data_IF_513067844816
#
_entry.id   IF_513067844816
#
_cell.length_a   1.000
_cell.length_b   1.000
_cell.length_c   1.000
_cell.angle_alpha   90.00
_cell.angle_beta   90.00
_cell.angle_gamma   90.00
#
_symmetry.space_group_name_H-M   'P 1'
#
loop_
_entity.id
_entity.type
_entity.pdbx_description
1 polymer ?
#
# COMPACT_ATOMS: atom_id res chain seq x y z
N UNK A 1 20.45 27.89 -13.94
CA UNK A 1 19.45 27.46 -14.76
C UNK A 1 18.26 26.99 -14.14
N UNK A 2 17.49 27.12 -14.09
CA UNK A 2 16.09 26.72 -12.76
C UNK A 2 15.77 25.23 -14.03
N UNK A 3 15.56 23.85 -13.69
CA UNK A 3 15.34 23.26 -14.67
C UNK A 3 13.55 23.52 -14.71
N UNK A 4 12.96 23.24 -15.72
CA UNK A 4 11.57 23.60 -16.01
C UNK A 4 11.51 22.10 -15.31
N UNK A 5 10.80 21.90 -13.78
CA UNK A 5 10.66 20.54 -13.42
C UNK A 5 8.74 20.66 -13.61
N UNK A 6 8.08 19.40 -13.88
CA UNK A 6 7.14 18.76 -14.30
C UNK A 6 6.89 17.48 -12.45
N UNK A 7 5.85 18.46 -11.90
CA UNK A 7 5.19 17.39 -11.20
C UNK A 7 3.99 16.98 -11.47
N UNK A 8 4.23 15.48 -11.13
CA UNK A 8 2.88 14.63 -11.96
C UNK A 8 2.27 13.85 -10.45
N UNK A 9 0.47 13.98 -10.42
CA UNK A 9 -0.27 13.70 -9.36
C UNK A 9 -0.43 12.26 -9.60
N UNK A 10 -0.59 11.41 -9.21
CA UNK A 10 -1.10 9.97 -9.50
C UNK A 10 -2.37 9.35 -8.21
N UNK A 11 -3.53 9.57 -8.65
CA UNK A 11 -4.24 9.17 -7.80
C UNK A 11 -4.58 7.95 -8.23
N UNK A 12 -4.20 6.54 -7.19
CA UNK A 12 -4.41 5.32 -7.35
C UNK A 12 -5.47 4.46 -6.75
N UNK A 13 -6.40 3.98 -7.34
CA UNK A 13 -7.58 2.70 -7.11
C UNK A 13 -7.23 1.79 -7.38
N UNK A 14 -7.89 0.55 -7.10
CA UNK A 14 -7.67 -0.57 -7.22
C UNK A 14 -7.80 -1.21 -8.64
N UNK A 15 -8.98 -0.55 -9.60
CA UNK A 15 -9.10 -0.66 -11.01
C UNK A 15 -7.99 0.08 -12.26
N UNK A 16 -8.05 1.09 -11.73
CA UNK A 16 -7.21 2.32 -12.29
C UNK A 16 -6.98 3.42 -11.53
N UNK A 17 -5.87 4.59 -12.26
CA UNK A 17 -5.61 5.54 -11.76
C UNK A 17 -5.65 6.74 -12.31
N UNK A 18 -5.51 8.15 -11.98
CA UNK A 18 -5.89 9.35 -13.01
C UNK A 18 -4.34 10.00 -12.42
N UNK A 19 -3.63 10.64 -13.40
CA UNK A 19 -2.46 11.07 -13.58
C UNK A 19 -2.27 12.68 -14.01
N UNK A 20 -2.18 13.79 -13.17
CA UNK A 20 -2.07 15.05 -13.15
C UNK A 20 -0.65 15.82 -13.63
N UNK A 21 -0.28 16.57 -14.59
CA UNK A 21 1.03 17.21 -14.63
C UNK A 21 0.99 18.47 -14.43
N UNK A 22 1.35 19.05 -13.13
CA UNK A 22 1.67 20.21 -13.05
C UNK A 22 3.07 21.10 -13.06
N UNK A 23 2.80 22.07 -13.49
CA UNK A 23 4.08 23.11 -13.82
C UNK A 23 4.41 24.04 -13.10
N UNK A 24 3.20 25.07 -12.85
CA UNK A 24 3.36 26.57 -12.54
C UNK A 24 1.94 26.40 -12.46
N UNK A 25 2.06 27.37 -11.36
CA UNK A 25 0.27 28.16 -11.20
C UNK A 25 -0.53 28.87 -12.26
N UNK A 26 0.81 29.08 -12.56
CA UNK A 26 0.08 29.79 -13.63
C UNK A 26 -0.46 29.13 -15.47
N UNK A 27 -0.20 27.98 -15.51
CA UNK A 27 -0.25 26.72 -16.67
C UNK A 27 -1.10 25.68 -16.28
N UNK A 28 -1.75 25.88 -16.88
CA UNK A 28 -3.43 24.89 -16.64
C UNK A 28 -2.94 23.83 -16.62
N UNK A 29 -3.28 22.89 -16.00
CA UNK A 29 -3.14 21.15 -15.17
C UNK A 29 -4.07 20.40 -16.32
N UNK A 30 -3.06 19.13 -16.65
CA UNK A 30 -3.20 18.42 -17.81
C UNK A 30 -3.26 16.92 -16.90
N UNK A 31 -4.70 16.23 -17.59
CA UNK A 31 -5.19 15.22 -16.56
C UNK A 31 -5.62 14.15 -17.45
N UNK A 32 -5.11 12.96 -16.96
CA UNK A 32 -5.27 11.49 -17.64
C UNK A 32 -6.11 10.90 -17.10
N UNK A 33 -7.18 10.72 -16.83
CA UNK A 33 -8.09 9.86 -15.90
C UNK A 33 -8.13 8.45 -16.83
N UNK A 34 -8.57 7.27 -15.62
CA UNK A 34 -9.09 5.89 -16.18
C UNK A 34 -7.82 5.29 -16.94
N UNK A 35 -6.46 5.67 -16.42
CA UNK A 35 -5.67 4.26 -16.70
C UNK A 35 -5.97 3.26 -15.84
N UNK A 36 -5.76 2.04 -16.67
CA UNK A 36 -6.12 0.53 -15.83
C UNK A 36 -4.65 0.79 -14.68
N UNK A 37 -4.95 -0.13 -13.51
CA UNK A 37 -3.63 -0.14 -12.91
C UNK A 37 -2.60 -1.37 -12.89
N UNK A 38 -2.74 -1.54 -13.68
CA UNK A 38 -1.65 -2.87 -14.14
C UNK A 38 -0.46 -2.56 -15.23
N UNK A 39 0.36 -3.25 -15.48
CA UNK A 39 1.65 -3.04 -16.67
C UNK A 39 1.41 -2.25 -17.72
N UNK A 40 0.34 -2.47 -18.62
CA UNK A 40 -0.05 -2.10 -19.76
C UNK A 40 -0.60 -0.45 -19.50
N UNK A 41 -1.38 -0.25 -18.52
CA UNK A 41 -1.43 1.09 -17.59
C UNK A 41 -0.34 1.78 -17.54
N UNK A 42 0.51 1.30 -16.55
CA UNK A 42 1.95 2.00 -16.89
C UNK A 42 2.94 2.23 -18.08
N UNK A 43 3.10 1.53 -19.19
CA UNK A 43 2.90 1.73 -20.03
C UNK A 43 2.41 3.25 -20.88
N UNK A 44 1.19 3.42 -20.66
CA UNK A 44 0.55 3.84 -21.30
C UNK A 44 0.63 5.44 -20.63
N UNK A 45 1.12 5.44 -19.12
CA UNK A 45 1.59 6.75 -18.47
C UNK A 45 2.93 6.88 -19.16
N UNK A 46 3.90 6.40 -19.12
CA UNK A 46 5.20 6.71 -19.73
C UNK A 46 4.99 7.38 -21.29
N UNK A 47 4.28 6.68 -21.80
CA UNK A 47 3.87 7.24 -23.32
C UNK A 47 3.39 8.74 -23.54
N UNK A 48 2.39 8.74 -22.39
CA UNK A 48 1.61 10.05 -22.18
C UNK A 48 2.56 11.12 -22.15
N UNK A 49 3.28 10.70 -20.75
CA UNK A 49 4.95 11.65 -20.00
C UNK A 49 5.54 12.44 -21.66
N UNK A 50 6.11 11.37 -22.22
CA UNK A 50 6.79 11.15 -23.08
C UNK A 50 5.92 12.00 -24.10
N UNK A 51 4.37 12.24 -24.54
CA UNK A 51 3.93 13.24 -25.66
C UNK A 51 4.27 14.53 -25.08
N UNK A 52 3.97 14.63 -23.50
CA UNK A 52 4.54 16.03 -23.32
C UNK A 52 5.70 16.63 -22.81
N UNK A 53 6.40 15.60 -23.56
CA UNK A 53 8.48 15.86 -23.13
C UNK A 53 9.03 15.83 -22.05
N UNK A 54 8.29 14.91 -20.86
CA UNK A 54 8.49 14.85 -19.56
C UNK A 54 9.33 13.54 -19.62
N UNK A 55 10.10 13.46 -18.74
CA UNK A 55 11.29 12.26 -18.80
C UNK A 55 11.81 12.53 -16.97
N UNK A 56 12.27 11.13 -16.74
CA UNK A 56 12.62 11.34 -15.34
C UNK A 56 14.04 12.04 -14.91
N UNK A 57 14.57 13.05 -15.84
CA UNK A 57 15.20 14.00 -15.02
C UNK A 57 14.86 15.81 -15.33
N UNK A 58 13.48 15.46 -15.59
CA UNK A 58 12.34 17.06 -15.97
C UNK A 58 11.65 16.68 -15.43
N UNK A 59 11.49 15.80 -14.13
CA UNK A 59 9.91 15.58 -13.71
C UNK A 59 10.18 14.90 -12.11
N UNK A 60 8.96 15.10 -11.59
CA UNK A 60 9.16 14.28 -9.98
C UNK A 60 7.63 13.41 -9.94
N UNK A 61 7.26 12.25 -9.35
CA UNK A 61 6.07 11.98 -9.46
C UNK A 61 5.83 11.94 -7.84
N UNK A 62 4.30 12.18 -7.89
CA UNK A 62 3.71 11.89 -6.20
C UNK A 62 2.67 11.35 -6.37
N UNK A 63 2.43 10.36 -5.68
CA UNK A 63 1.20 9.74 -5.07
C UNK A 63 0.87 9.37 -3.60
N UNK A 64 -0.27 9.18 -2.99
CA UNK A 64 -1.03 9.10 -2.24
C UNK A 64 -0.54 7.37 -1.71
N UNK A 65 -0.15 7.02 -0.19
CA UNK A 65 0.15 5.84 -0.17
C UNK A 65 -1.47 4.96 0.22
N UNK A 66 -1.76 4.58 -0.93
CA UNK A 66 -3.16 3.87 -1.15
C UNK A 66 -2.49 2.07 -0.77
N UNK A 67 -1.97 1.67 0.44
CA UNK A 67 -1.58 0.71 0.14
C UNK A 67 -0.87 -0.81 -0.88
N UNK A 68 -1.84 -1.33 -1.08
CA UNK A 68 -1.27 -2.14 -2.01
C UNK A 68 -1.15 -2.21 -3.46
N UNK A 69 -2.39 -1.08 -3.93
CA UNK A 69 -2.77 -0.78 -4.93
C UNK A 69 -1.80 0.45 -5.61
N UNK A 70 -1.28 1.18 -5.24
CA UNK A 70 -0.11 2.62 -5.19
C UNK A 70 1.25 1.96 -5.54
N UNK A 71 1.35 0.64 -4.57
CA UNK A 71 2.42 -0.25 -4.83
C UNK A 71 2.80 -0.99 -5.94
N UNK A 72 2.32 -1.22 -6.38
CA UNK A 72 3.09 -1.42 -7.98
C UNK A 72 3.16 -0.88 -8.58
N UNK A 73 2.41 0.31 -9.41
CA UNK A 73 2.97 1.40 -9.97
C UNK A 73 4.02 2.05 -9.52
N UNK A 74 4.41 2.24 -8.17
CA UNK A 74 5.67 2.98 -7.11
C UNK A 74 6.88 2.07 -7.63
N UNK A 75 7.18 0.77 -7.60
CA UNK A 75 8.05 0.17 -8.06
C UNK A 75 7.91 0.15 -9.59
N UNK A 76 7.39 0.55 -10.54
CA UNK A 76 7.25 0.45 -11.88
C UNK A 76 7.86 1.50 -12.39
N UNK A 77 7.44 2.84 -11.84
CA UNK A 77 8.35 3.83 -11.65
C UNK A 77 9.81 4.31 -11.95
N UNK A 78 9.76 3.44 -10.38
CA UNK A 78 11.16 3.59 -9.43
C UNK A 78 12.10 2.77 -10.43
N UNK A 79 12.04 2.08 -10.92
CA UNK A 79 12.53 0.76 -11.91
C UNK A 79 12.69 1.79 -13.51
N UNK A 80 11.81 2.34 -13.87
CA UNK A 80 11.92 2.89 -14.95
C UNK A 80 12.64 4.26 -15.08
N UNK A 81 13.24 4.27 -13.39
CA UNK A 81 14.62 5.34 -13.32
C UNK A 81 13.40 6.90 -12.97
N UNK A 82 12.27 7.53 -13.19
CA UNK A 82 11.54 8.11 -11.93
C UNK A 82 11.70 8.48 -10.32
N UNK A 83 12.36 9.98 -10.02
CA UNK A 83 11.79 9.97 -8.65
C UNK A 83 10.74 10.18 -8.51
N UNK A 84 10.13 9.13 -7.15
CA UNK A 84 8.79 9.16 -7.12
C UNK A 84 9.11 9.35 -5.52
N UNK A 85 7.61 10.00 -4.91
CA UNK A 85 7.22 10.00 -3.85
C UNK A 85 5.98 9.51 -3.01
N UNK A 86 5.88 8.50 -2.10
CA UNK A 86 4.51 8.09 -1.74
C UNK A 86 3.92 8.33 -0.04
N UNK A 87 3.45 9.55 -0.49
CA UNK A 87 3.58 10.50 0.77
C UNK A 87 1.74 9.87 1.57
N UNK A 88 1.48 10.04 2.73
CA UNK A 88 0.67 9.57 3.46
C UNK A 88 -0.39 10.45 3.49
N UNK A 89 -2.06 10.16 2.91
CA UNK A 89 -2.94 10.74 2.69
C UNK A 89 -3.35 11.78 3.64
N UNK A 90 -3.40 11.70 4.67
CA UNK A 90 -3.32 12.69 6.09
C UNK A 90 -2.37 14.06 5.64
N UNK A 91 -1.50 14.13 4.99
CA UNK A 91 -0.42 14.86 4.77
C UNK A 91 -0.72 15.59 3.72
N UNK A 92 -1.29 15.32 2.69
CA UNK A 92 -1.61 15.66 1.70
C UNK A 92 -2.87 16.50 1.59
N UNK A 93 -3.88 15.66 2.17
CA UNK A 93 -4.78 16.61 2.99
C UNK A 93 -4.63 17.33 3.56
N UNK A 94 -4.13 17.66 4.54
CA UNK A 94 -3.91 18.90 5.35
C UNK A 94 -2.97 19.90 4.58
N UNK A 95 -2.34 19.82 3.47
CA UNK A 95 -1.51 20.54 2.84
C UNK A 95 -2.86 21.45 2.14
N UNK A 96 -4.10 21.12 1.95
CA UNK A 96 -5.29 22.02 1.52
C UNK A 96 -6.46 22.63 2.28
N UNK A 97 -6.68 21.58 3.44
CA UNK A 97 -7.33 21.46 4.43
C UNK A 97 -6.88 21.32 6.00
N UNK A 98 -6.79 22.52 6.27
CA UNK A 98 -5.81 22.42 7.40
C UNK A 98 -6.82 22.04 8.82
N UNK A 99 -8.24 22.37 8.57
CA UNK A 99 -9.09 22.37 9.81
C UNK A 99 -9.80 20.85 10.07
N UNK A 100 -9.10 19.96 8.49
CA UNK A 100 -9.87 18.98 8.70
C UNK A 100 -11.63 18.35 8.58
N UNK A 101 -12.30 19.19 7.91
CA UNK A 101 -13.40 19.10 7.31
C UNK A 101 -13.50 17.79 6.35
N UNK A 102 -14.84 17.10 6.56
CA UNK A 102 -15.34 16.50 5.90
C UNK A 102 -15.01 16.27 4.51
N UNK A 103 -13.97 17.13 3.49
CA UNK A 103 -13.88 17.55 2.64
C UNK A 103 -13.92 16.19 0.92
N UNK A 104 -14.25 16.31 0.11
CA UNK A 104 -14.23 15.65 -1.24
C UNK A 104 -12.56 14.85 -0.98
N UNK A 105 -12.24 13.66 -1.40
CA UNK A 105 -11.36 12.88 -2.17
C UNK A 105 -10.76 13.65 -2.47
N UNK A 106 -8.94 13.49 -2.19
CA UNK A 106 -8.07 14.94 -2.69
C UNK A 106 -7.83 13.75 -4.29
N UNK A 107 -7.65 14.55 -5.16
CA UNK A 107 -7.79 13.99 -6.66
C UNK A 107 -5.86 14.22 -7.50
N UNK A 108 -6.00 13.36 -8.61
CA UNK A 108 -4.33 13.78 -8.98
C UNK A 108 -3.99 14.87 -9.39
N UNK A 109 -4.87 16.04 -9.58
CA UNK A 109 -4.63 17.24 -9.81
C UNK A 109 -4.01 18.05 -8.22
N UNK A 110 -4.92 18.06 -7.28
CA UNK A 110 -4.27 18.36 -5.82
C UNK A 110 -2.47 17.63 -4.87
N UNK A 111 -2.65 16.16 -5.75
CA UNK A 111 -1.61 15.39 -5.47
C UNK A 111 -0.18 16.05 -6.32
N UNK A 112 -0.67 16.65 -7.70
CA UNK A 112 0.16 17.01 -8.29
C UNK A 112 0.75 18.35 -7.90
N UNK A 113 0.11 19.75 -7.82
CA UNK A 113 -0.24 20.83 -6.45
C UNK A 113 1.03 20.58 -5.27
N UNK A 114 0.68 19.63 -4.60
CA UNK A 114 0.92 19.28 -3.62
C UNK A 114 2.61 19.07 -3.68
N UNK A 115 3.14 18.08 -4.89
CA UNK A 115 4.32 17.81 -4.76
C UNK A 115 5.11 19.07 -5.50
N UNK A 116 4.06 20.27 -6.19
CA UNK A 116 5.04 21.72 -6.62
C UNK A 116 4.93 22.43 -5.27
N UNK A 117 4.57 22.29 -4.46
CA UNK A 117 4.49 23.76 -3.09
C UNK A 117 5.20 23.31 -1.98
N UNK A 118 5.58 21.78 -1.72
CA UNK A 118 6.07 20.88 -0.76
C UNK A 118 7.34 20.16 -1.59
N UNK A 119 7.66 20.71 -2.42
CA UNK A 119 8.97 19.93 -3.30
C UNK A 119 10.21 19.75 -2.57
N UNK A 120 10.60 20.79 -1.48
CA UNK A 120 11.58 20.21 -1.06
C UNK A 120 11.36 19.68 0.49
N UNK A 121 10.37 19.47 0.48
CA UNK A 121 10.14 18.55 1.82
C UNK A 121 9.79 16.91 1.35
N UNK A 122 9.64 16.58 0.02
CA UNK A 122 9.47 15.22 -0.68
C UNK A 122 10.61 14.20 -0.68
N UNK A 123 10.41 13.17 0.14
CA UNK A 123 11.89 12.40 0.38
C UNK A 123 11.46 11.39 -1.17
N UNK A 124 12.01 10.85 -1.56
CA UNK A 124 12.19 9.53 -2.82
C UNK A 124 12.23 8.25 -2.16
N UNK A 125 10.79 8.36 -2.45
CA UNK A 125 10.70 6.20 -2.04
C UNK A 125 11.40 5.33 -2.28
N UNK A 126 11.57 4.62 -1.54
CA UNK A 126 12.28 3.69 -1.48
C UNK A 126 11.72 2.46 -1.17
N UNK A 127 12.04 0.99 -2.33
CA UNK A 127 11.58 -0.27 -1.99
C UNK A 127 11.89 -0.64 -0.29
N UNK A 128 10.64 -0.96 0.21
CA UNK A 128 10.75 -1.54 1.60
C UNK A 128 12.08 -2.95 0.98
N UNK A 129 12.70 -3.34 2.34
CA UNK A 129 13.45 -4.83 2.28
C UNK A 129 11.96 -5.90 2.07
N UNK A 130 12.70 -6.63 0.93
CA UNK A 130 12.09 -8.12 0.16
C UNK A 130 11.12 -8.65 1.33
N UNK A 131 12.48 -9.05 2.61
CA UNK A 131 12.35 -10.36 3.56
C UNK A 131 11.45 -9.44 4.29
N UNK A 132 11.32 -8.06 5.07
CA UNK A 132 10.65 -7.27 5.79
C UNK A 132 9.39 -7.28 4.97
N UNK A 133 8.87 -7.20 4.09
CA UNK A 133 8.11 -6.77 3.23
C UNK A 133 7.02 -8.50 2.92
N UNK A 134 7.74 -9.49 3.31
CA UNK A 134 7.27 -10.82 3.37
C UNK A 134 6.96 -11.16 4.59
N UNK A 135 7.65 -10.68 5.44
CA UNK A 135 7.42 -10.83 6.86
C UNK A 135 6.16 -10.29 7.41
N UNK A 136 5.67 -8.73 6.88
CA UNK A 136 4.66 -7.75 6.67
C UNK A 136 3.06 -8.66 6.41
N UNK A 137 3.34 -9.54 5.24
CA UNK A 137 1.83 -10.11 4.51
C UNK A 137 1.92 -10.89 5.51
N UNK A 138 2.70 -11.80 5.55
CA UNK A 138 2.66 -12.92 6.47
C UNK A 138 1.86 -12.55 7.91
N UNK A 139 2.45 -11.56 8.21
CA UNK A 139 1.61 -11.16 10.09
C UNK A 139 0.32 -10.73 9.49
N UNK A 140 -0.08 -9.97 8.20
CA UNK A 140 -1.33 -9.72 8.28
C UNK A 140 -2.56 -10.75 8.30
N UNK A 141 -1.97 -11.75 7.15
CA UNK A 141 -2.60 -12.75 7.11
C UNK A 141 -2.93 -13.75 8.59
N UNK A 142 -1.67 -13.58 8.82
CA UNK A 142 -1.55 -14.90 10.83
C UNK A 142 -2.59 -13.94 11.14
N UNK A 143 -2.86 -12.29 11.32
CA UNK A 143 -3.82 -11.62 12.33
C UNK A 143 -5.34 -12.19 11.14
N UNK A 144 -5.28 -11.95 10.75
CA UNK A 144 -6.91 -12.83 10.21
C UNK A 144 -6.92 -13.97 10.37
N UNK A 145 -6.57 -14.90 10.42
CA UNK A 145 -6.64 -16.24 10.48
C UNK A 145 -6.70 -16.33 12.40
N UNK A 146 -6.24 -15.55 12.79
CA UNK A 146 -6.36 -15.42 14.66
C UNK A 146 -7.67 -15.09 14.60
N UNK A 147 -8.18 -14.15 13.81
CA UNK A 147 -9.33 -13.48 14.33
C UNK A 147 -10.77 -14.70 13.94
N UNK A 148 -10.51 -14.81 12.63
CA UNK A 148 -11.45 -16.38 11.99
C UNK A 148 -11.37 -17.17 13.30
N UNK A 149 -10.35 -17.99 14.04
CA UNK A 149 -10.21 -18.70 15.24
C UNK A 149 -10.82 -18.41 16.11
N UNK A 150 -10.76 -17.23 16.25
CA UNK A 150 -11.54 -16.86 17.86
C UNK A 150 -12.86 -17.29 17.27
N UNK A 151 -13.62 -16.52 16.24
CA UNK A 151 -14.84 -16.78 16.12
C UNK A 151 -15.83 -17.91 15.97
N UNK A 152 -14.68 -18.57 15.19
CA UNK A 152 -15.11 -19.80 15.19
C UNK A 152 -15.28 -20.64 16.70
N UNK A 153 -14.32 -19.98 16.91
CA UNK A 153 -14.30 -21.25 18.92
C UNK A 153 -15.20 -20.59 19.57
N UNK A 154 -16.04 -19.41 19.41
CA UNK A 154 -17.01 -18.79 20.30
C UNK A 154 -18.23 -19.48 19.72
N UNK A 155 -18.09 -19.29 18.14
CA UNK A 155 -20.13 -20.07 17.39
C UNK A 155 -19.71 -21.66 17.66
N UNK A 156 -18.75 -22.60 18.04
CA UNK A 156 -18.57 -24.01 18.43
C UNK A 156 -19.42 -23.65 20.36
N UNK A 157 -18.66 -22.95 20.76
CA UNK A 157 -19.51 -22.39 22.23
C UNK A 157 -20.73 -22.15 22.44
N UNK A 158 -21.06 -21.42 21.48
CA UNK A 158 -22.46 -21.22 21.61
C UNK A 158 -23.59 -22.41 21.00
N UNK A 159 -22.53 -23.02 19.73
CA UNK A 159 -24.07 -24.03 19.61
C UNK A 159 -24.06 -25.31 20.25
N UNK A 160 -22.64 -25.53 21.05
CA UNK A 160 -22.92 -26.17 22.64
C UNK A 160 -23.81 -26.42 23.01
N UNK A 161 -23.97 -24.73 23.82
CA UNK A 161 -25.30 -24.40 24.80
C UNK A 161 -26.58 -24.87 24.25
N UNK A 162 -26.78 -25.07 23.10
CA UNK A 162 -28.42 -25.28 22.40
C UNK A 162 -28.80 -26.73 22.32
N UNK A 163 -30.28 -26.79 22.80
CA UNK A 163 -30.69 -27.87 23.46
C UNK A 163 -30.63 -28.52 22.03
N UNK A 164 -31.32 -28.57 21.02
CA UNK A 164 -30.97 -29.10 19.58
C UNK A 164 -29.63 -29.07 18.43
N UNK A 165 -28.60 -30.47 18.67
CA UNK A 165 -27.82 -29.65 17.66
C UNK A 165 -27.39 -30.45 16.58
N UNK A 166 -27.22 -30.22 15.78
CA UNK A 166 -27.06 -30.95 14.25
C UNK A 166 -25.24 -31.23 14.05
N UNK A 167 -25.33 -32.95 14.18
CA UNK A 167 -24.18 -32.95 13.69
C UNK A 167 -23.44 -32.35 12.90
N UNK A 168 -23.58 -32.35 12.39
CA UNK A 168 -22.96 -31.76 10.49
C UNK A 168 -21.98 -30.26 10.97
N UNK A 169 -23.45 -29.55 11.73
CA UNK A 169 -22.74 -28.25 12.16
C UNK A 169 -21.58 -28.44 13.17
N UNK A 170 -21.36 -29.17 13.93
CA UNK A 170 -20.58 -29.59 14.61
C UNK A 170 -19.04 -29.83 14.59
N UNK A 171 -19.31 -30.79 13.30
CA UNK A 171 -18.02 -31.12 12.48
C UNK A 171 -17.56 -30.54 11.65
N UNK A 172 -18.51 -29.49 10.85
CA UNK A 172 -17.84 -28.76 9.65
C UNK A 172 -17.50 -27.85 10.72
N UNK A 173 -17.85 -26.75 11.80
CA UNK A 173 -17.06 -26.25 12.49
C UNK A 173 -15.48 -26.58 13.26
N UNK A 174 -15.50 -27.94 13.53
CA UNK A 174 -14.34 -28.26 13.82
C UNK A 174 -13.51 -28.64 13.05
N UNK A 175 -13.65 -29.25 12.03
CA UNK A 175 -12.86 -29.55 10.84
C UNK A 175 -12.51 -28.13 10.30
N UNK A 176 -13.07 -26.77 10.27
CA UNK A 176 -12.59 -25.53 9.74
C UNK A 176 -11.88 -24.91 10.86
N UNK A 177 -12.14 -25.01 11.99
CA UNK A 177 -10.80 -24.65 13.18
C UNK A 177 -9.85 -25.55 12.77
N UNK A 178 -9.44 -26.88 12.71
CA UNK A 178 -8.50 -27.54 12.61
C UNK A 178 -7.56 -26.97 11.49
N UNK A 179 -8.34 -26.60 10.29
CA UNK A 179 -7.83 -26.47 9.06
C UNK A 179 -7.46 -24.98 9.49
N UNK A 180 -7.46 -23.82 10.16
CA UNK A 180 -6.98 -22.50 10.25
C UNK A 180 -5.99 -22.75 11.39
N UNK A 181 -6.23 -23.55 12.14
CA UNK A 181 -5.09 -23.65 13.51
C UNK A 181 -3.71 -24.01 12.88
N UNK A 182 -4.27 -25.10 11.46
CA UNK A 182 -2.94 -25.60 11.02
C UNK A 182 -2.05 -24.11 9.71
N UNK A 183 -3.20 -23.63 9.01
CA UNK A 183 -2.22 -22.38 8.37
C UNK A 183 -1.77 -21.29 8.69
N UNK A 184 -2.10 -20.95 10.66
CA UNK A 184 -1.42 -20.58 11.09
C UNK A 184 0.12 -20.84 11.57
N UNK A 185 -0.21 -22.43 12.35
CA UNK A 185 0.66 -23.24 12.31
C UNK A 185 2.51 -22.33 10.88
N UNK A 186 1.65 -23.30 9.75
CA UNK A 186 2.74 -23.03 8.88
C UNK A 186 3.35 -21.54 8.49
N UNK A 187 1.87 -20.40 8.71
CA UNK A 187 2.67 -19.40 8.81
C UNK A 187 3.79 -19.00 9.58
N UNK A 188 3.71 -19.13 10.89
CA UNK A 188 4.30 -19.07 11.97
C UNK A 188 6.07 -19.95 11.70
N UNK A 189 6.02 -21.14 11.01
CA UNK A 189 7.22 -21.72 10.31
C UNK A 189 7.57 -21.25 9.57
N UNK A 190 7.28 -20.46 8.31
CA UNK A 190 7.72 -19.38 7.45
C UNK A 190 8.12 -17.96 7.98
N UNK A 191 7.24 -17.57 8.81
CA UNK A 191 7.92 -16.27 9.95
C UNK A 191 9.55 -16.86 10.00
N UNK A 192 9.32 -18.05 10.90
CA UNK A 192 10.63 -18.32 11.54
C UNK A 192 11.64 -18.35 10.73
N UNK A 193 11.66 -18.58 9.64
CA UNK A 193 12.41 -19.18 8.18
C UNK A 193 13.40 -17.93 7.67
N UNK A 194 12.06 -17.02 7.72
CA UNK A 194 12.49 -15.58 7.00
C UNK A 194 13.76 -15.23 8.11
N UNK A 195 12.91 -15.05 9.42
CA UNK A 195 13.59 -14.18 10.38
C UNK A 195 15.19 -14.38 10.54
N UNK A 196 15.52 -16.07 10.60
CA UNK A 196 16.58 -17.01 10.46
C UNK A 196 17.65 -16.21 9.42
N UNK A 197 17.11 -15.88 8.21
CA UNK A 197 17.44 -15.96 7.48
C UNK A 197 18.63 -14.19 7.10
N UNK A 198 17.78 -13.48 7.64
CA UNK A 198 18.48 -11.92 7.64
C UNK A 198 18.76 -12.14 9.25
N UNK A 199 20.25 -11.71 9.50
CA UNK A 199 21.27 -11.73 11.08
C UNK A 199 20.71 -10.08 11.66
N UNK A 200 19.97 -8.90 10.78
CA UNK A 200 19.82 -8.08 11.87
C UNK A 200 17.96 -8.21 12.66
N UNK A 201 17.40 -8.83 11.61
CA UNK A 201 15.86 -8.90 11.74
C UNK A 201 15.94 -9.98 12.73
N UNK A 202 16.87 -10.77 12.81
CA UNK A 202 16.89 -12.15 13.97
C UNK A 202 17.30 -11.42 15.38
N UNK A 203 18.29 -10.74 15.59
CA UNK A 203 18.94 -10.10 16.32
C UNK A 203 17.86 -8.58 17.16
N UNK A 204 17.07 -8.02 16.13
CA UNK A 204 15.71 -7.14 16.69
C UNK A 204 15.15 -7.99 17.32
N UNK A 205 14.59 -9.01 16.50
CA UNK A 205 13.44 -10.08 17.34
C UNK A 205 13.87 -10.88 19.01
N UNK A 206 15.31 -11.14 18.84
CA UNK A 206 15.39 -11.70 20.37
C UNK A 206 15.95 -10.10 21.30
N UNK A 207 15.94 -9.24 20.84
CA UNK A 207 15.78 -7.92 21.59
C UNK A 207 14.78 -8.02 22.26
N UNK A 208 13.39 -8.02 21.43
CA UNK A 208 12.00 -7.74 21.89
C UNK A 208 11.49 -8.85 23.08
N UNK A 209 12.14 -10.46 22.56
CA UNK A 209 11.65 -11.29 23.43
C UNK A 209 12.19 -11.08 24.66
N UNK A 210 13.33 -10.55 24.88
CA UNK A 210 14.57 -10.15 26.02
C UNK A 210 14.24 -8.93 27.22
N UNK A 211 12.57 -8.37 26.76
CA UNK A 211 12.25 -7.47 27.50
C UNK A 211 11.30 -8.02 28.43
N UNK A 212 11.68 -8.01 29.61
CA UNK A 212 10.50 -8.44 30.87
C UNK A 212 9.16 -7.54 30.97
#
# INVERSE_FOLDING_TARGET
>A
MKKNLFFIGLDVSAADFAASIYQTPNQPIVTKEAIPNNPEGFDLLLLWLKEHHINKTNSYICMEATGIYSQAIAYYLLFAGFPVSVEPPLKVKRAFDPVGHKTDPVDSKQIAEYAYRFQDELTSWQPRDEILEKIRQLLSVREQFTKQKVALKNAIQTYSKQRVQVALIKKAHQETLAQIEKQITRIDQELTKLIKQDPEIFQKANNLDSTP
#
